data_IF_184739794216
#
_entry.id   IF_184739794216
#
_cell.length_a   1.000
_cell.length_b   1.000
_cell.length_c   1.000
_cell.angle_alpha   90.00
_cell.angle_beta   90.00
_cell.angle_gamma   90.00
#
_symmetry.space_group_name_H-M   'P 1'
#
loop_
_entity.id
_entity.type
_entity.pdbx_description
1 polymer ?
#
# COMPACT_ATOMS: atom_id res chain seq x y z
N UNK A 1 21.63 26.03 -6.71
CA UNK A 1 21.98 24.98 -5.96
C UNK A 1 21.05 24.25 -7.35
N UNK A 2 21.81 23.29 -7.61
CA UNK A 2 21.38 22.26 -8.69
C UNK A 2 21.45 20.80 -8.41
N UNK A 3 20.52 20.22 -9.13
CA UNK A 3 21.13 18.64 -9.08
C UNK A 3 21.24 17.83 -10.19
N UNK A 4 22.69 17.49 -10.27
CA UNK A 4 23.19 16.98 -11.69
C UNK A 4 23.07 15.84 -11.58
N UNK A 5 22.66 14.82 -12.22
CA UNK A 5 22.49 13.37 -12.43
C UNK A 5 24.06 12.93 -12.87
N UNK A 6 23.89 11.30 -11.94
CA UNK A 6 25.27 10.57 -12.48
C UNK A 6 24.58 9.39 -13.13
N UNK A 7 25.23 9.19 -13.93
CA UNK A 7 25.45 8.12 -14.36
C UNK A 7 25.45 7.03 -14.53
N UNK A 8 26.94 7.13 -13.52
CA UNK A 8 27.51 5.65 -12.97
C UNK A 8 27.91 5.85 -11.18
N UNK A 9 26.83 5.99 -10.52
CA UNK A 9 27.13 5.77 -8.84
C UNK A 9 28.67 5.20 -8.45
N UNK A 10 29.47 5.86 -7.75
CA UNK A 10 30.70 4.39 -7.03
C UNK A 10 29.93 3.66 -5.91
N UNK A 11 30.96 2.69 -6.02
CA UNK A 11 30.07 1.97 -4.86
C UNK A 11 29.80 2.21 -3.48
N UNK A 12 30.53 3.36 -3.00
CA UNK A 12 30.21 3.87 -1.59
C UNK A 12 28.94 4.63 -1.63
N UNK A 13 28.95 5.59 -3.07
CA UNK A 13 27.44 6.19 -3.06
C UNK A 13 26.22 5.07 -3.13
N UNK A 14 26.41 3.79 -3.87
CA UNK A 14 25.28 2.98 -3.82
C UNK A 14 24.88 2.67 -2.59
N UNK A 15 25.92 2.16 -1.43
CA UNK A 15 25.64 1.31 -0.75
C UNK A 15 26.08 2.21 0.52
N UNK A 16 26.74 3.41 0.60
CA UNK A 16 27.06 4.60 1.75
C UNK A 16 26.00 5.12 2.03
N UNK A 17 25.40 5.88 0.80
CA UNK A 17 24.10 6.82 1.46
C UNK A 17 22.69 6.14 1.85
N UNK A 18 22.23 5.05 1.32
CA UNK A 18 21.65 4.25 2.08
C UNK A 18 21.76 3.55 3.01
N UNK A 19 22.90 3.33 4.01
CA UNK A 19 23.48 3.35 4.90
C UNK A 19 23.67 4.18 6.09
N UNK A 20 23.94 5.41 5.66
CA UNK A 20 23.88 6.86 6.08
C UNK A 20 22.48 7.24 6.66
N UNK A 21 21.71 6.53 5.82
CA UNK A 21 19.93 6.92 5.83
C UNK A 21 19.03 5.77 6.63
N UNK A 22 20.10 4.46 7.14
CA UNK A 22 19.85 3.58 8.07
C UNK A 22 20.25 4.04 9.21
N UNK A 23 21.32 4.63 9.17
CA UNK A 23 22.34 5.45 10.98
C UNK A 23 21.02 5.93 11.40
N UNK A 24 20.89 7.37 9.99
CA UNK A 24 19.86 8.40 10.89
C UNK A 24 18.79 7.92 11.25
N UNK A 25 17.80 6.91 11.04
CA UNK A 25 16.91 6.70 11.35
C UNK A 25 16.98 5.40 12.77
N UNK A 26 18.01 5.00 12.84
CA UNK A 26 18.30 4.39 13.71
C UNK A 26 18.94 5.43 15.21
N UNK A 27 19.57 6.87 15.22
CA UNK A 27 19.88 7.76 15.58
C UNK A 27 18.48 8.24 16.15
N UNK A 28 17.42 8.46 15.01
CA UNK A 28 16.51 9.55 15.78
C UNK A 28 15.52 8.24 16.12
N UNK A 29 15.20 7.31 15.98
CA UNK A 29 14.73 6.36 17.00
C UNK A 29 15.18 6.04 18.27
N UNK A 30 16.69 5.91 18.58
CA UNK A 30 17.33 5.74 19.81
C UNK A 30 17.07 7.45 20.16
N UNK A 31 17.06 8.32 20.04
CA UNK A 31 16.90 9.49 20.67
C UNK A 31 15.26 9.36 21.31
N UNK A 32 14.17 9.04 20.12
CA UNK A 32 12.84 9.13 20.63
C UNK A 32 13.06 8.27 21.78
N UNK A 33 13.38 7.26 21.77
CA UNK A 33 13.79 6.02 22.81
C UNK A 33 13.61 6.56 24.21
N UNK A 34 15.31 7.61 24.17
CA UNK A 34 15.45 8.14 25.45
C UNK A 34 14.60 8.85 25.76
N UNK A 35 14.23 9.99 25.09
CA UNK A 35 12.65 11.11 25.02
C UNK A 35 11.82 10.14 26.12
N UNK A 36 11.60 8.92 25.95
CA UNK A 36 10.37 8.04 25.80
C UNK A 36 10.85 7.69 27.20
N UNK A 37 12.11 7.82 28.10
CA UNK A 37 12.86 7.01 29.40
C UNK A 37 13.01 5.54 28.94
N UNK A 38 12.91 5.17 27.16
CA UNK A 38 13.36 3.56 27.38
C UNK A 38 15.21 3.34 26.78
N UNK A 39 15.44 2.46 27.07
CA UNK A 39 16.64 2.17 26.64
C UNK A 39 16.81 1.73 25.14
N UNK A 40 17.44 2.91 24.78
CA UNK A 40 17.51 2.36 22.64
C UNK A 40 18.12 1.36 22.63
N UNK A 41 18.89 0.75 23.17
CA UNK A 41 19.47 -0.83 22.88
C UNK A 41 18.36 -1.30 22.69
N UNK A 42 17.60 -1.83 23.84
CA UNK A 42 16.59 -2.74 24.41
C UNK A 42 15.46 -2.13 23.42
N UNK A 43 15.35 -1.12 23.07
CA UNK A 43 14.42 -0.63 22.00
C UNK A 43 14.12 -1.11 20.37
N UNK A 44 15.57 -1.13 20.20
CA UNK A 44 15.93 -1.56 18.84
C UNK A 44 15.76 -2.81 18.77
N UNK A 45 16.54 -3.82 19.94
CA UNK A 45 16.31 -5.63 19.66
C UNK A 45 15.15 -5.84 19.91
N UNK A 46 13.96 -5.03 20.29
CA UNK A 46 12.44 -5.53 20.68
C UNK A 46 11.97 -5.04 19.19
N UNK A 47 11.95 -4.14 18.33
CA UNK A 47 11.85 -3.91 17.00
C UNK A 47 12.37 -5.28 16.16
N UNK A 48 13.39 -5.59 16.30
CA UNK A 48 13.82 -6.53 15.38
C UNK A 48 13.61 -7.69 15.93
N UNK A 49 13.50 -8.22 17.25
CA UNK A 49 12.35 -9.26 17.70
C UNK A 49 10.95 -9.47 17.34
N UNK A 50 10.49 -8.03 17.47
CA UNK A 50 9.08 -7.91 17.44
C UNK A 50 8.72 -8.47 15.56
N UNK A 51 9.68 -7.99 14.92
CA UNK A 51 9.72 -8.51 13.63
C UNK A 51 9.50 -9.92 12.99
N UNK A 52 10.82 -10.40 13.24
CA UNK A 52 11.49 -11.57 13.03
C UNK A 52 11.95 -12.62 13.91
N UNK A 53 11.55 -12.57 15.38
CA UNK A 53 12.32 -13.17 16.18
C UNK A 53 11.60 -14.32 16.46
N UNK A 54 10.38 -14.59 16.09
CA UNK A 54 9.44 -15.90 16.50
C UNK A 54 8.85 -16.49 15.03
N UNK A 55 8.26 -17.44 15.11
CA UNK A 55 6.89 -17.73 14.30
C UNK A 55 5.70 -17.08 14.18
N UNK A 56 5.48 -16.42 15.35
CA UNK A 56 4.16 -15.92 15.54
C UNK A 56 4.24 -14.32 14.48
N UNK A 57 5.89 -13.64 15.59
CA UNK A 57 6.20 -12.09 14.17
C UNK A 57 6.20 -12.26 13.41
N UNK A 58 6.94 -13.22 12.52
CA UNK A 58 7.03 -13.59 11.23
C UNK A 58 5.77 -13.68 10.21
N UNK A 59 5.02 -14.42 10.81
CA UNK A 59 3.77 -14.84 10.35
C UNK A 59 2.99 -13.53 10.42
N UNK A 60 2.79 -12.61 11.41
CA UNK A 60 2.78 -11.37 11.79
C UNK A 60 2.95 -10.03 10.59
N UNK A 61 3.96 -9.97 10.29
CA UNK A 61 4.47 -9.17 9.63
C UNK A 61 4.33 -9.89 8.31
N UNK A 62 4.62 -10.83 7.48
CA UNK A 62 3.40 -11.12 6.48
C UNK A 62 2.19 -10.64 6.25
N UNK A 63 1.39 -11.39 7.12
CA UNK A 63 -0.25 -10.55 7.27
C UNK A 63 0.04 -9.65 7.23
N UNK A 64 0.69 -8.40 7.99
CA UNK A 64 0.57 -6.88 7.62
C UNK A 64 1.45 -6.37 6.22
N UNK A 65 2.07 -7.45 5.80
CA UNK A 65 2.86 -7.23 4.37
C UNK A 65 1.58 -6.95 3.07
N UNK A 66 0.75 -7.77 3.59
CA UNK A 66 -0.04 -8.24 2.49
C UNK A 66 -0.87 -6.65 1.51
N UNK A 67 -1.97 -5.84 2.64
CA UNK A 67 -2.45 -5.17 2.20
C UNK A 67 -1.23 -3.90 1.63
N UNK A 68 0.01 -3.99 1.86
CA UNK A 68 1.25 -2.85 1.82
C UNK A 68 1.69 -3.37 0.31
N UNK A 69 1.77 -4.70 -0.13
CA UNK A 69 1.93 -4.98 -1.29
C UNK A 69 0.81 -4.53 -2.49
N UNK A 70 -0.20 -4.69 -2.20
CA UNK A 70 -1.51 -4.56 -3.33
C UNK A 70 -1.23 -3.25 -3.51
N UNK A 71 -1.46 -2.63 -1.95
CA UNK A 71 -1.51 -0.74 -2.20
C UNK A 71 -0.09 -0.20 -3.14
N UNK A 72 1.21 -1.10 -2.51
CA UNK A 72 2.68 -1.00 -2.98
C UNK A 72 2.20 -0.99 -4.56
N UNK A 73 1.75 -1.94 -5.15
CA UNK A 73 1.64 -2.41 -6.55
C UNK A 73 0.84 -1.01 -7.17
N UNK A 74 -0.21 -0.85 -6.80
CA UNK A 74 -1.11 -0.32 -7.19
C UNK A 74 -0.31 1.26 -7.81
N UNK A 75 0.36 1.75 -6.79
CA UNK A 75 0.97 3.13 -7.20
C UNK A 75 2.00 3.21 -7.96
N UNK A 76 2.89 1.37 -7.97
CA UNK A 76 4.12 1.55 -8.48
C UNK A 76 3.45 1.32 -10.45
N UNK A 77 2.02 1.05 -10.31
CA UNK A 77 1.78 0.76 -11.80
C UNK A 77 1.18 2.35 -12.24
N UNK A 78 0.60 3.28 -11.24
CA UNK A 78 -0.14 4.66 -11.43
C UNK A 78 1.41 5.70 -11.50
N UNK A 79 2.27 5.53 -10.98
CA UNK A 79 3.57 6.61 -10.96
C UNK A 79 4.39 6.14 -11.90
N UNK A 80 4.50 4.82 -12.66
CA UNK A 80 5.02 4.69 -14.09
C UNK A 80 4.81 5.54 -14.92
N UNK A 81 3.03 5.62 -15.18
CA UNK A 81 2.91 6.52 -16.10
C UNK A 81 2.81 7.76 -15.91
N UNK A 82 3.28 8.73 -14.23
CA UNK A 82 3.30 9.88 -13.91
C UNK A 82 1.53 10.13 -13.67
N UNK A 83 1.06 9.16 -13.52
CA UNK A 83 -0.23 9.11 -13.03
C UNK A 83 0.04 9.02 -11.12
N UNK A 84 -0.48 10.47 -10.79
CA UNK A 84 0.10 10.62 -9.38
C UNK A 84 -1.75 9.76 -8.78
N UNK A 85 -1.75 8.61 -8.62
CA UNK A 85 -2.44 8.41 -7.43
C UNK A 85 -2.45 7.89 -5.84
N UNK A 86 -3.25 9.53 -5.10
CA UNK A 86 -2.83 9.31 -3.99
C UNK A 86 -3.88 8.73 -3.59
N UNK A 87 -4.98 8.11 -4.07
CA UNK A 87 -6.57 7.95 -3.90
C UNK A 87 -6.32 6.44 -3.21
N UNK A 88 -5.11 6.03 -3.08
CA UNK A 88 -5.51 4.20 -3.16
C UNK A 88 -6.04 4.02 -1.31
N UNK A 89 -6.06 4.62 -0.35
CA UNK A 89 -6.99 4.64 0.18
C UNK A 89 -8.74 4.85 0.26
N UNK A 90 -9.12 5.72 -0.43
CA UNK A 90 -10.63 5.38 -1.26
C UNK A 90 -10.51 4.45 -1.84
N UNK A 91 -9.91 3.55 -2.95
CA UNK A 91 -10.06 2.45 -3.49
C UNK A 91 -10.16 1.47 -2.73
N UNK A 92 -9.02 1.71 -2.00
CA UNK A 92 -9.13 0.23 -0.76
C UNK A 92 -10.51 -0.07 -0.06
N UNK A 93 -10.89 0.99 0.94
CA UNK A 93 -12.61 0.92 1.33
C UNK A 93 -13.65 0.29 0.22
N UNK A 94 -13.50 1.11 -0.81
CA UNK A 94 -14.04 0.38 -1.96
C UNK A 94 -14.13 -0.86 -2.20
N UNK A 95 -13.17 -1.69 -2.19
CA UNK A 95 -12.64 -3.12 -2.19
C UNK A 95 -13.36 -3.53 -1.15
N UNK A 96 -13.35 -3.03 0.48
CA UNK A 96 -13.93 -3.41 1.30
C UNK A 96 -15.16 -3.47 1.38
N UNK A 97 -15.90 -2.73 0.82
CA UNK A 97 -17.59 -1.98 1.41
C UNK A 97 -18.29 -3.01 -0.51
N UNK A 98 -17.58 -3.44 -1.32
CA UNK A 98 -17.66 -4.36 -2.18
C UNK A 98 -17.56 -5.87 -1.62
N UNK A 99 -16.62 -6.01 -0.57
CA UNK A 99 -16.19 -7.01 -0.26
C UNK A 99 -17.51 -7.80 1.21
N UNK A 100 -17.74 -6.66 1.98
CA UNK A 100 -19.08 -6.88 2.69
C UNK A 100 -20.24 -7.17 2.25
N UNK A 101 -20.85 -6.27 1.29
CA UNK A 101 -22.02 -6.50 0.18
C UNK A 101 -22.23 -7.81 -0.08
N UNK A 102 -21.29 -8.00 -0.71
CA UNK A 102 -21.62 -9.87 -1.22
C UNK A 102 -20.95 -10.64 -0.49
N UNK A 103 -20.22 -10.58 0.60
CA UNK A 103 -19.63 -11.62 1.70
C UNK A 103 -20.65 -11.69 2.84
N UNK A 104 -21.60 -10.97 3.06
CA UNK A 104 -22.85 -11.07 4.07
C UNK A 104 -24.06 -11.81 3.80
N UNK A 105 -24.39 -12.89 2.80
CA UNK A 105 -24.94 -13.70 2.46
C UNK A 105 -26.16 -13.22 0.92
N UNK A 106 -25.28 -12.08 0.60
CA UNK A 106 -25.97 -11.20 -0.74
C UNK A 106 -25.65 -12.71 -2.12
N UNK A 107 -24.91 -13.65 -2.18
CA UNK A 107 -24.57 -14.65 -3.19
C UNK A 107 -24.56 -16.30 -2.69
N UNK A 108 -25.64 -16.67 -2.97
CA UNK A 108 -25.85 -18.43 -1.79
C UNK A 108 -24.62 -19.03 -3.45
N UNK A 109 -23.22 -19.32 -2.95
CA UNK A 109 -22.59 -19.36 -3.70
C UNK A 109 -21.26 -20.73 -2.78
N UNK A 110 -20.37 -21.65 -3.68
CA UNK A 110 -19.62 -22.09 -2.16
C UNK A 110 -18.22 -21.13 -2.63
N UNK A 111 -17.67 -21.18 -1.80
CA UNK A 111 -16.56 -20.22 -0.90
C UNK A 111 -15.22 -20.53 -2.26
N UNK A 112 -15.16 -21.51 -3.34
CA UNK A 112 -14.06 -21.77 -4.06
C UNK A 112 -14.59 -20.53 -5.53
N UNK A 113 -16.28 -20.43 -5.66
CA UNK A 113 -17.14 -19.04 -6.51
C UNK A 113 -17.35 -17.73 -5.74
N UNK A 114 -17.19 -17.81 -4.74
CA UNK A 114 -17.53 -16.71 -4.02
C UNK A 114 -16.58 -16.05 -4.04
N UNK A 115 -15.66 -16.58 -3.32
CA UNK A 115 -13.98 -15.35 -3.20
C UNK A 115 -13.48 -14.52 -4.79
N UNK A 116 -13.69 -15.74 -5.39
CA UNK A 116 -12.87 -15.04 -6.92
C UNK A 116 -14.15 -13.92 -7.56
N UNK A 117 -15.36 -14.17 -7.20
CA UNK A 117 -16.31 -12.94 -7.47
C UNK A 117 -16.33 -11.91 -6.51
N UNK A 118 -16.28 -11.97 -5.46
CA UNK A 118 -15.93 -11.00 -4.27
C UNK A 118 -14.23 -10.40 -4.87
N UNK A 119 -13.28 -11.00 -5.04
CA UNK A 119 -12.40 -10.28 -5.28
C UNK A 119 -12.36 -9.69 -6.78
N UNK A 120 -12.69 -9.85 -8.08
CA UNK A 120 -13.07 -9.29 -8.94
C UNK A 120 -13.96 -8.06 -9.03
N UNK A 121 -14.98 -8.25 -8.03
CA UNK A 121 -15.72 -6.94 -8.01
C UNK A 121 -14.98 -5.59 -7.13
N UNK A 122 -14.76 -6.07 -6.26
CA UNK A 122 -13.59 -5.34 -5.40
C UNK A 122 -12.89 -4.38 -6.30
N UNK A 123 -11.91 -5.08 -7.33
CA UNK A 123 -11.01 -4.42 -7.94
C UNK A 123 -11.74 -4.12 -9.39
N UNK A 124 -12.86 -4.31 -9.65
CA UNK A 124 -14.00 -3.40 -10.64
C UNK A 124 -14.49 -1.90 -9.47
N UNK A 125 -14.36 -2.17 -8.56
CA UNK A 125 -14.99 -0.99 -7.28
C UNK A 125 -13.67 -0.25 -7.33
N UNK A 126 -13.17 -0.32 -6.71
CA UNK A 126 -11.83 0.38 -6.90
C UNK A 126 -11.23 0.89 -8.51
N UNK A 127 -11.41 0.57 -8.72
CA UNK A 127 -11.37 0.62 -10.73
C UNK A 127 -11.86 2.31 -10.95
N UNK A 128 -13.08 1.89 -10.66
CA UNK A 128 -14.43 2.91 -10.97
C UNK A 128 -14.33 3.97 -9.84
N UNK A 129 -13.23 3.98 -8.61
CA UNK A 129 -13.32 5.19 -7.99
C UNK A 129 -11.99 5.88 -8.51
N UNK A 130 -10.79 4.78 -9.30
CA UNK A 130 -10.08 5.61 -9.75
C UNK A 130 -10.28 6.30 -11.51
N UNK A 131 -11.48 5.59 -11.93
CA UNK A 131 -11.67 6.15 -13.23
C UNK A 131 -11.82 7.97 -13.35
N UNK A 132 -12.85 8.01 -12.11
CA UNK A 132 -13.17 9.72 -11.99
C UNK A 132 -11.97 10.49 -11.98
N UNK A 133 -10.90 10.75 -11.74
CA UNK A 133 -9.92 11.34 -11.32
C UNK A 133 -9.44 11.23 -12.85
N UNK A 134 -8.95 10.33 -13.09
CA UNK A 134 -8.64 9.82 -14.56
C UNK A 134 -9.56 10.82 -15.81
N UNK A 135 -10.29 10.46 -15.71
CA UNK A 135 -11.39 11.07 -16.63
C UNK A 135 -11.33 12.73 -16.50
N UNK A 136 -11.41 13.24 -15.53
CA UNK A 136 -11.28 14.73 -14.98
C UNK A 136 -9.79 15.10 -15.47
N UNK A 137 -8.68 14.07 -15.62
CA UNK A 137 -7.14 14.93 -15.69
C UNK A 137 -7.32 14.81 -17.31
N UNK A 138 -7.81 13.60 -17.73
CA UNK A 138 -7.79 13.40 -19.77
C UNK A 138 -8.56 14.13 -20.31
N UNK A 139 -9.72 14.78 -19.46
CA UNK A 139 -10.51 15.23 -20.41
C UNK A 139 -10.56 16.96 -20.23
N UNK A 140 -10.40 16.90 -18.60
CA UNK A 140 -10.80 18.54 -18.08
C UNK A 140 -8.84 19.28 -17.96
N UNK A 141 -8.31 18.50 -17.46
CA UNK A 141 -6.99 18.76 -17.47
C UNK A 141 -6.98 18.90 -16.06
N UNK A 142 -7.38 18.65 -15.23
CA UNK A 142 -7.41 18.60 -13.75
C UNK A 142 -6.75 17.73 -13.24
N UNK A 143 -6.13 18.20 -12.14
CA UNK A 143 -4.61 17.77 -11.07
C UNK A 143 -5.39 16.49 -10.62
N UNK A 144 -5.12 15.57 -10.68
CA UNK A 144 -5.19 13.91 -10.26
C UNK A 144 -4.55 13.91 -8.70
N UNK A 145 -3.39 14.88 -8.32
CA UNK A 145 -3.35 14.97 -6.89
C UNK A 145 -4.27 15.16 -6.16
N UNK A 146 -4.72 16.27 -6.23
CA UNK A 146 -6.02 17.15 -5.70
C UNK A 146 -7.23 15.75 -5.41
N UNK A 147 -7.49 15.81 -6.67
CA UNK A 147 -8.83 14.83 -6.85
C UNK A 147 -9.09 13.46 -6.21
N UNK A 148 -7.95 12.74 -6.43
CA UNK A 148 -7.72 11.73 -5.92
C UNK A 148 -7.81 11.69 -4.38
N UNK A 149 -6.65 12.91 -3.82
CA UNK A 149 -6.92 13.22 -1.98
C UNK A 149 -8.09 13.66 -1.71
N UNK A 150 -9.04 14.44 -2.55
CA UNK A 150 -10.57 14.12 -2.36
C UNK A 150 -11.41 12.97 -2.19
N UNK A 151 -10.88 12.31 -3.19
CA UNK A 151 -11.88 10.88 -2.83
C UNK A 151 -11.42 10.02 -1.67
N UNK A 152 -10.32 10.22 -1.26
CA UNK A 152 -9.85 9.69 0.42
C UNK A 152 -10.56 9.90 1.40
N UNK A 153 -11.23 11.17 0.90
CA UNK A 153 -11.79 12.08 2.08
C UNK A 153 -13.13 11.37 2.19
N UNK A 154 -13.86 12.11 0.66
CA UNK A 154 -15.06 11.77 0.54
C UNK A 154 -15.42 10.16 0.93
N UNK A 155 -14.86 9.45 0.25
CA UNK A 155 -14.53 7.40 0.76
C UNK A 155 -14.63 7.60 2.49
N UNK A 156 -13.90 7.88 3.11
CA UNK A 156 -13.55 7.87 4.50
C UNK A 156 -15.21 8.31 5.69
N UNK A 157 -16.14 9.70 4.40
CA UNK A 157 -17.27 10.17 5.02
C UNK A 157 -18.36 9.11 4.84
N UNK A 158 -18.65 8.52 3.56
CA UNK A 158 -19.43 7.61 2.91
C UNK A 158 -18.80 6.48 3.64
N UNK A 159 -17.95 5.63 4.14
CA UNK A 159 -17.88 4.22 4.70
C UNK A 159 -18.51 5.24 6.49
N UNK A 160 -18.14 5.78 6.55
CA UNK A 160 -19.54 6.45 7.80
C UNK A 160 -20.56 6.66 8.09
N UNK A 161 -21.21 6.68 6.92
CA UNK A 161 -22.74 6.80 6.25
C UNK A 161 -23.15 5.40 6.39
N UNK A 162 -22.38 4.68 5.68
CA UNK A 162 -22.49 3.06 5.45
C UNK A 162 -23.10 2.38 6.73
N UNK A 163 -21.77 2.78 7.81
CA UNK A 163 -21.50 2.28 9.09
C UNK A 163 -22.75 2.54 10.28
N UNK A 164 -22.94 3.78 10.03
CA UNK A 164 -24.02 4.50 10.96
C UNK A 164 -25.74 3.92 10.37
N UNK A 165 -26.18 3.97 9.12
CA UNK A 165 -26.58 3.32 8.61
C UNK A 165 -27.46 2.13 7.72
N UNK A 166 -27.40 2.13 6.44
CA UNK A 166 -27.60 0.58 5.31
C UNK A 166 -26.56 -0.24 5.94
N UNK A 167 -25.48 -0.24 6.31
CA UNK A 167 -24.31 -1.18 6.39
C UNK A 167 -24.02 -1.66 7.91
N UNK A 168 -25.11 -0.90 9.03
CA UNK A 168 -24.84 -0.94 10.31
C UNK A 168 -25.48 -2.30 10.84
N UNK A 169 -24.61 -2.95 11.63
CA UNK A 169 -24.97 -4.40 12.42
C UNK A 169 -25.50 -4.14 13.47
N UNK A 170 -26.91 -5.24 13.26
CA UNK A 170 -28.22 -4.80 14.30
C UNK A 170 -26.93 -5.32 15.99
N UNK A 171 -26.65 -6.09 15.60
CA UNK A 171 -25.97 -6.86 17.16
C UNK A 171 -24.61 -6.24 17.47
N UNK A 172 -24.33 -4.89 16.42
CA UNK A 172 -22.72 -4.38 17.26
C UNK A 172 -22.79 -3.44 18.43
N UNK A 173 -24.22 -3.31 19.06
CA UNK A 173 -24.09 -2.81 20.57
C UNK A 173 -23.91 -1.38 20.24
N UNK A 174 -24.18 -0.63 18.77
CA UNK A 174 -23.95 0.51 18.93
C UNK A 174 -22.79 1.42 18.42
N UNK A 175 -21.67 -0.03 18.25
CA UNK A 175 -20.33 0.72 17.17
C UNK A 175 -20.54 0.78 15.53
N UNK A 176 -20.18 1.43 15.33
CA UNK A 176 -20.22 1.99 13.98
C UNK A 176 -19.45 0.79 12.91
N UNK A 177 -19.78 -0.51 12.90
CA UNK A 177 -19.35 -1.99 11.89
C UNK A 177 -20.15 -2.51 11.19
N UNK A 178 -19.68 -3.20 9.82
CA UNK A 178 -20.52 -4.14 9.32
C UNK A 178 -20.86 -5.37 10.17
N UNK A 179 -21.89 -5.69 9.69
CA UNK A 179 -22.02 -7.56 9.76
C UNK A 179 -20.95 -8.43 9.66
N UNK A 180 -20.80 -9.77 9.92
CA UNK A 180 -19.65 -10.31 9.26
C UNK A 180 -19.61 -10.88 8.62
N UNK A 181 -18.78 -11.31 8.21
CA UNK A 181 -18.95 -11.77 6.89
C UNK A 181 -19.25 -13.39 6.68
N UNK A 182 -19.69 -14.21 6.33
CA UNK A 182 -19.92 -15.45 6.49
C UNK A 182 -18.61 -16.37 6.35
N UNK A 183 -18.76 -17.54 6.53
CA UNK A 183 -17.74 -18.40 6.23
C UNK A 183 -17.07 -18.56 5.05
N UNK A 184 -17.74 -18.95 4.29
CA UNK A 184 -17.69 -18.95 2.88
C UNK A 184 -17.04 -18.09 1.99
N UNK A 185 -16.79 -16.68 2.16
CA UNK A 185 -16.52 -15.58 2.14
C UNK A 185 -15.13 -14.86 2.77
N UNK A 186 -14.98 -16.02 3.61
CA UNK A 186 -13.57 -15.45 4.19
C UNK A 186 -12.26 -16.62 3.48
N UNK A 187 -11.15 -15.66 3.42
CA UNK A 187 -9.75 -16.50 2.80
C UNK A 187 -9.76 -17.32 4.03
N UNK A 188 -9.13 -18.62 3.60
CA UNK A 188 -8.75 -19.70 4.80
C UNK A 188 -7.41 -19.23 5.09
N UNK A 189 -7.22 -19.89 6.16
CA UNK A 189 -5.58 -19.33 6.78
C UNK A 189 -4.69 -20.14 6.50
N UNK A 190 -3.21 -19.86 6.28
CA UNK A 190 -2.02 -21.03 5.79
C UNK A 190 -1.47 -21.44 6.76
N UNK A 191 -1.72 -20.80 8.21
CA UNK A 191 -1.34 -21.71 8.95
C UNK A 191 -2.95 -21.47 10.20
N UNK A 192 -2.75 -22.58 10.21
CA UNK A 192 -4.02 -22.66 11.90
C UNK A 192 -3.37 -22.16 12.99
N UNK A 193 -4.29 -20.87 13.88
CA UNK A 193 -4.65 -20.42 14.91
C UNK A 193 -3.60 -19.11 14.99
N UNK A 194 -2.97 -18.61 13.71
CA UNK A 194 -2.33 -17.62 13.50
C UNK A 194 -2.80 -16.63 11.87
N UNK A 195 -2.50 -15.75 11.45
CA UNK A 195 -3.36 -14.72 11.23
C UNK A 195 -3.00 -14.69 9.33
N UNK A 196 -2.17 -15.03 9.12
CA UNK A 196 -1.54 -15.66 7.52
C UNK A 196 -2.11 -16.20 6.79
N UNK A 197 -2.96 -15.38 5.88
CA UNK A 197 -4.12 -15.68 5.17
C UNK A 197 -3.89 -15.59 3.40
N UNK A 198 -4.46 -16.86 2.40
CA UNK A 198 -4.13 -16.73 1.62
C UNK A 198 -4.11 -15.59 0.52
N UNK A 199 -4.63 -14.58 1.07
CA UNK A 199 -4.52 -12.95 0.55
C UNK A 199 -3.04 -12.42 0.03
N UNK A 200 -2.17 -13.12 1.23
CA UNK A 200 -0.22 -12.90 0.85
C UNK A 200 0.25 -13.82 -0.32
N UNK A 201 -0.33 -15.06 -0.71
CA UNK A 201 -0.31 -15.96 -2.13
C UNK A 201 -0.96 -15.31 -3.27
N UNK A 202 -2.06 -14.11 -3.01
CA UNK A 202 -2.50 -13.72 -4.26
C UNK A 202 -1.83 -12.44 -4.21
N UNK A 203 -1.27 -11.60 -3.58
CA UNK A 203 -0.44 -10.48 -3.51
C UNK A 203 1.10 -10.64 -4.07
N UNK A 204 1.25 -12.12 -3.80
CA UNK A 204 2.81 -12.08 -4.48
C UNK A 204 2.55 -12.61 -5.71
N UNK A 205 1.49 -13.51 -6.32
CA UNK A 205 0.89 -13.54 -7.72
C UNK A 205 0.54 -12.32 -8.48
N UNK A 206 -0.39 -11.21 -7.63
CA UNK A 206 -0.14 -9.89 -8.14
C UNK A 206 0.64 -9.06 -8.35
N UNK A 207 1.76 -9.20 -7.76
CA UNK A 207 3.55 -8.37 -8.04
C UNK A 207 3.97 -9.37 -9.16
N UNK A 208 3.96 -10.51 -9.24
CA UNK A 208 4.63 -11.30 -10.34
C UNK A 208 3.89 -11.00 -11.71
N UNK A 209 2.16 -10.78 -12.06
CA UNK A 209 1.41 -10.53 -12.56
C UNK A 209 1.61 -9.34 -13.44
N UNK A 210 1.64 -8.10 -12.34
CA UNK A 210 2.16 -6.45 -12.63
C UNK A 210 3.59 -6.67 -13.17
N UNK A 211 4.55 -7.46 -12.68
CA UNK A 211 5.97 -7.21 -13.97
C UNK A 211 5.53 -8.05 -14.86
N UNK A 212 5.10 -8.94 -15.51
CA UNK A 212 4.80 -9.33 -16.48
C UNK A 212 4.40 -8.18 -17.21
N UNK A 213 3.42 -7.87 -16.96
CA UNK A 213 2.16 -7.08 -17.39
C UNK A 213 3.37 -5.37 -17.47
N UNK A 214 4.49 -5.16 -16.86
CA UNK A 214 5.05 -3.95 -16.80
C UNK A 214 6.56 -4.21 -17.80
N UNK A 215 6.46 -5.61 -18.19
CA UNK A 215 7.87 -5.94 -18.35
C UNK A 215 8.06 -6.58 -19.73
N UNK A 216 6.75 -7.63 -20.20
CA UNK A 216 6.79 -8.46 -21.14
C UNK A 216 5.19 -7.91 -22.02
N UNK A 217 4.35 -7.06 -21.93
CA UNK A 217 3.25 -6.43 -22.50
C UNK A 217 3.49 -5.13 -22.99
N UNK A 218 2.57 -4.73 -24.39
CA UNK A 218 2.46 -3.64 -24.90
C UNK A 218 2.19 -2.44 -24.04
N UNK A 219 1.29 -2.45 -22.93
CA UNK A 219 0.51 -1.76 -21.92
C UNK A 219 2.01 -1.12 -21.10
N UNK A 220 2.84 -2.05 -20.65
CA UNK A 220 4.10 -1.87 -19.67
C UNK A 220 5.05 -1.09 -20.55
N UNK A 221 5.40 -1.45 -21.76
CA UNK A 221 6.05 -0.33 -22.68
C UNK A 221 5.37 1.04 -23.14
N UNK A 222 3.77 1.17 -23.34
CA UNK A 222 3.24 2.11 -23.19
C UNK A 222 2.97 3.23 -21.88
N UNK A 223 3.02 2.54 -21.41
CA UNK A 223 3.31 3.58 -19.65
C UNK A 223 4.40 4.20 -19.58
N UNK A 224 5.59 3.11 -19.67
CA UNK A 224 6.87 3.87 -19.48
C UNK A 224 6.84 4.57 -20.51
N UNK A 225 6.72 4.84 -21.69
CA UNK A 225 6.77 5.76 -22.74
C UNK A 225 6.10 6.99 -22.34
N UNK A 226 4.42 7.31 -21.96
CA UNK A 226 3.60 8.45 -21.61
C UNK A 226 4.55 8.78 -19.95
N UNK A 227 4.84 8.01 -19.72
CA UNK A 227 6.11 7.97 -18.13
C UNK A 227 7.27 9.35 -18.71
N UNK A 228 7.71 9.02 -19.63
CA UNK A 228 9.07 9.76 -19.60
C UNK A 228 8.70 10.95 -20.55
N UNK A 229 8.08 11.03 -21.36
CA UNK A 229 7.35 11.72 -22.36
C UNK A 229 6.10 11.71 -23.22
N UNK A 230 4.67 12.42 -22.43
CA UNK A 230 3.50 11.99 -22.79
C UNK A 230 3.43 13.07 -24.51
N UNK A 231 3.99 13.83 -24.60
CA UNK A 231 4.16 14.51 -25.63
C UNK A 231 4.89 13.92 -26.82
N UNK A 232 5.43 13.61 -26.44
CA UNK A 232 7.12 12.47 -27.30
C UNK A 232 6.22 11.61 -27.54
N UNK A 233 5.03 10.62 -26.62
CA UNK A 233 4.47 9.45 -26.63
C UNK A 233 3.20 9.88 -27.49
N UNK A 234 2.59 10.40 -27.70
CA UNK A 234 1.35 11.42 -28.47
C UNK A 234 1.49 11.26 -29.93
N UNK A 235 3.06 11.83 -30.47
CA UNK A 235 3.88 12.22 -31.53
C UNK A 235 4.26 10.77 -32.04
N UNK A 236 4.81 9.74 -31.07
CA UNK A 236 4.85 7.60 -31.58
C UNK A 236 3.46 7.44 -31.98
N UNK A 237 2.39 8.45 -31.99
CA UNK A 237 1.15 7.34 -32.06
C UNK A 237 0.66 6.74 -31.07
N UNK A 238 0.92 6.78 -29.77
CA UNK A 238 0.49 6.31 -28.79
C UNK A 238 -0.60 6.85 -28.17
N UNK A 239 -2.28 5.98 -27.76
CA UNK A 239 -3.10 7.07 -27.49
C UNK A 239 -3.09 7.16 -25.93
N UNK A 240 -2.02 8.33 -25.25
CA UNK A 240 -2.09 8.58 -24.01
C UNK A 240 -3.33 8.75 -22.92
N UNK A 241 -4.19 9.02 -23.39
CA UNK A 241 -5.70 9.07 -22.77
C UNK A 241 -6.34 7.61 -22.40
N UNK A 242 -5.81 6.37 -23.30
CA UNK A 242 -6.21 5.42 -23.30
C UNK A 242 -5.28 4.84 -22.36
N UNK A 243 -4.17 4.78 -22.15
CA UNK A 243 -3.13 4.22 -21.36
C UNK A 243 -3.03 4.48 -20.07
N UNK A 244 -3.19 5.84 -19.70
CA UNK A 244 -3.82 6.59 -18.79
C UNK A 244 -4.96 5.63 -17.78
N UNK A 245 -5.77 5.35 -18.74
CA UNK A 245 -7.19 5.06 -18.22
C UNK A 245 -6.80 3.62 -18.08
N UNK A 246 -6.18 2.46 -18.32
CA UNK A 246 -5.83 1.53 -18.75
C UNK A 246 -4.88 1.03 -16.97
N UNK A 247 -4.35 2.37 -17.11
CA UNK A 247 -3.44 2.10 -16.24
C UNK A 247 -3.79 2.80 -14.38
N UNK A 248 -5.28 3.38 -14.95
CA UNK A 248 -5.74 3.76 -13.41
C UNK A 248 -6.73 2.59 -13.36
N UNK A 249 -7.15 1.91 -14.30
CA UNK A 249 -7.87 0.55 -13.69
C UNK A 249 -7.33 -0.61 -12.97
N UNK A 250 -6.07 -0.75 -13.49
CA UNK A 250 -5.12 -1.59 -13.31
C UNK A 250 -4.70 -1.01 -11.63
N UNK A 251 -4.55 0.32 -11.39
CA UNK A 251 -4.37 0.37 -10.32
C UNK A 251 -4.90 0.36 -9.25
N UNK A 252 -6.81 1.21 -9.48
CA UNK A 252 -7.24 1.19 -8.87
C UNK A 252 -7.98 -0.23 -8.23
N UNK A 253 -7.96 -1.36 -9.32
CA UNK A 253 -8.59 -2.35 -8.57
C UNK A 253 -7.48 -3.42 -8.05
N UNK A 254 -6.09 -3.24 -8.11
CA UNK A 254 -4.96 -3.84 -7.05
C UNK A 254 -5.33 -2.72 -5.71
N UNK A 255 -4.97 -1.56 -5.64
CA UNK A 255 -5.47 -0.92 -4.26
C UNK A 255 -6.88 -1.80 -3.58
N UNK A 256 -8.07 -2.10 -4.85
CA UNK A 256 -9.08 -2.52 -3.64
C UNK A 256 -8.76 -3.94 -3.13
N UNK A 257 -7.94 -5.05 -4.13
CA UNK A 257 -7.53 -6.01 -3.18
C UNK A 257 -6.70 -5.98 -1.78
N UNK A 258 -6.17 -4.92 -1.65
CA UNK A 258 -5.96 -4.52 -0.22
C UNK A 258 -6.79 -4.96 0.72
N UNK A 259 -7.89 -3.75 0.31
CA UNK A 259 -9.17 -3.94 1.00
C UNK A 259 -10.31 -5.09 0.84
N UNK A 260 -10.37 -5.88 0.08
CA UNK A 260 -10.59 -7.44 0.27
C UNK A 260 -9.89 -8.17 1.10
N UNK A 261 -8.42 -8.31 0.97
CA UNK A 261 -7.55 -8.86 1.53
C UNK A 261 -8.09 -8.47 3.22
N UNK A 262 -7.90 -7.18 3.45
CA UNK A 262 -8.17 -7.19 4.72
C UNK A 262 -9.50 -7.45 5.55
N UNK A 263 -10.58 -7.09 4.99
CA UNK A 263 -11.97 -7.73 5.48
C UNK A 263 -11.84 -9.19 5.12
N UNK A 264 -11.24 -9.64 3.79
CA UNK A 264 -12.09 -11.21 3.92
C UNK A 264 -11.41 -12.04 4.52
N UNK A 265 -9.65 -11.94 5.03
CA UNK A 265 -9.05 -12.46 5.18
C UNK A 265 -8.40 -11.59 6.76
N UNK A 266 -8.62 -11.11 7.53
CA UNK A 266 -8.18 -10.65 8.62
C UNK A 266 -9.49 -10.11 9.72
N UNK A 267 -9.65 -8.96 9.35
CA UNK A 267 -11.25 -8.43 10.21
C UNK A 267 -12.35 -8.88 10.17
N UNK A 268 -13.09 -9.78 9.09
CA UNK A 268 -14.24 -10.30 8.42
C UNK A 268 -15.00 -9.36 8.88
N UNK A 269 -15.24 -7.88 8.77
CA UNK A 269 -16.17 -7.05 8.44
C UNK A 269 -15.75 -5.71 8.15
N UNK A 270 -16.69 -5.04 8.23
CA UNK A 270 -15.58 -3.22 7.98
C UNK A 270 -16.34 -2.49 9.03
N UNK A 271 -14.95 -1.31 9.03
CA UNK A 271 -14.92 -0.73 10.37
C UNK A 271 -13.96 0.42 9.80
N UNK A 272 -13.96 1.59 10.30
CA UNK A 272 -13.70 3.12 9.81
C UNK A 272 -12.00 2.77 9.99
N UNK A 273 -11.69 2.07 11.30
CA UNK A 273 -10.35 1.89 11.71
C UNK A 273 -9.52 0.57 10.58
N UNK A 274 -10.48 0.26 9.36
CA UNK A 274 -9.37 -1.00 8.35
C UNK A 274 -8.29 -0.97 8.14
N UNK A 275 -8.30 0.39 7.58
CA UNK A 275 -6.81 1.00 7.15
C UNK A 275 -6.22 2.01 7.93
N UNK A 276 -4.40 1.81 8.68
CA UNK A 276 -4.35 2.36 9.38
C UNK A 276 -3.43 3.27 8.21
N UNK A 277 -3.70 3.79 7.23
CA UNK A 277 -3.40 4.29 6.04
C UNK A 277 -2.63 3.37 5.25
N UNK A 278 -2.89 2.23 4.92
CA UNK A 278 -2.13 1.29 4.06
C UNK A 278 -2.28 2.27 2.77
N UNK A 279 -2.87 3.14 2.18
CA UNK A 279 -3.18 3.79 0.71
C UNK A 279 -1.92 4.38 0.49
N UNK A 280 -1.70 5.23 1.67
CA UNK A 280 -0.53 6.34 1.89
C UNK A 280 0.38 5.83 2.11
N UNK A 281 0.91 4.57 2.85
CA UNK A 281 1.96 3.87 2.74
C UNK A 281 2.75 3.36 1.54
N UNK A 282 1.62 2.61 1.41
CA UNK A 282 1.71 2.13 0.09
C UNK A 282 2.62 3.30 -1.44
N UNK A 283 2.50 4.30 -1.14
CA UNK A 283 3.36 5.30 -1.85
C UNK A 283 4.49 5.41 -1.35
N UNK A 284 5.20 4.61 -0.09
CA UNK A 284 6.45 4.86 0.43
C UNK A 284 6.83 3.57 -0.44
N UNK A 285 6.20 2.75 0.46
CA UNK A 285 6.40 1.28 -0.31
C UNK A 285 6.64 1.06 -1.67
N UNK A 286 5.90 1.64 -2.78
CA UNK A 286 6.28 1.75 -4.35
C UNK A 286 7.41 2.25 -4.51
N UNK A 287 7.80 3.85 -3.66
CA UNK A 287 9.20 4.68 -4.14
C UNK A 287 10.30 3.92 -3.67
N UNK A 288 10.36 3.36 -2.54
CA UNK A 288 11.26 2.36 -1.85
C UNK A 288 11.59 1.48 -2.63
N UNK A 289 11.04 0.63 -3.53
CA UNK A 289 11.23 -0.48 -4.40
C UNK A 289 11.45 0.38 -5.87
N UNK A 290 11.39 1.20 -6.02
CA UNK A 290 11.70 2.12 -6.98
C UNK A 290 10.80 2.14 -8.30
N UNK A 291 9.43 1.74 -7.69
CA UNK A 291 8.72 1.44 -8.78
C UNK A 291 8.61 -0.07 -9.23
N UNK A 292 9.75 -0.98 -8.89
CA UNK A 292 9.63 -1.89 -10.07
C UNK A 292 8.53 -3.34 -9.09
N UNK A 293 7.85 -4.03 -9.30
CA UNK A 293 6.92 -4.56 -8.89
C UNK A 293 7.36 -5.77 -7.85
N UNK A 294 8.41 -6.36 -8.42
CA UNK A 294 9.24 -7.29 -7.13
C UNK A 294 9.69 -6.67 -5.91
N UNK A 295 10.47 -5.50 -6.57
CA UNK A 295 10.77 -5.14 -5.44
C UNK A 295 9.53 -3.99 -4.33
N UNK A 296 8.59 -4.41 -4.79
CA UNK A 296 7.07 -3.79 -3.92
C UNK A 296 7.45 -5.16 -2.80
N UNK A 297 7.54 -5.90 -3.26
CA UNK A 297 7.00 -7.05 -2.05
C UNK A 297 8.31 -6.79 -1.34
N UNK A 298 9.79 -7.10 -1.24
CA UNK A 298 10.84 -6.71 -0.27
C UNK A 298 10.31 -5.34 0.56
N UNK A 299 10.11 -4.39 -0.24
CA UNK A 299 9.63 -3.19 0.76
C UNK A 299 8.52 -3.06 1.69
N UNK A 300 7.31 -3.86 0.84
CA UNK A 300 6.47 -4.22 2.10
C UNK A 300 6.63 -4.89 3.00
N UNK A 301 7.72 -6.06 3.09
CA UNK A 301 8.09 -6.85 3.87
C UNK A 301 8.43 -6.10 5.21
N UNK A 302 9.73 -5.00 4.77
CA UNK A 302 10.67 -4.52 5.69
C UNK A 302 9.52 -3.36 5.95
N UNK A 303 8.50 -2.54 5.31
CA UNK A 303 7.51 -1.64 6.05
C UNK A 303 6.55 -2.24 7.50
N UNK A 304 6.06 -3.57 7.15
CA UNK A 304 5.82 -3.87 7.44
C UNK A 304 6.06 -4.96 8.95
N UNK A 305 7.52 -5.21 8.93
CA UNK A 305 8.34 -5.25 9.72
C UNK A 305 8.86 -4.46 11.03
N UNK A 306 8.65 -3.56 10.25
CA UNK A 306 8.84 -2.36 11.69
C UNK A 306 8.00 -1.88 11.96
N UNK A 307 6.27 -2.14 11.63
CA UNK A 307 5.19 -1.72 11.72
C UNK A 307 4.99 -2.86 13.04
N UNK A 308 4.70 -3.98 12.97
CA UNK A 308 5.20 -5.17 13.28
C UNK A 308 6.25 -5.17 14.85
N UNK A 309 7.63 -5.04 14.20
CA UNK A 309 8.22 -4.64 16.04
C UNK A 309 7.96 -3.51 16.34
N UNK A 310 7.43 -2.33 16.00
CA UNK A 310 7.29 -1.39 16.25
C UNK A 310 6.20 -1.55 17.63
N UNK A 311 4.90 -2.25 17.87
CA UNK A 311 3.60 -2.83 18.18
C UNK A 311 4.14 -3.47 19.35
N UNK A 312 5.08 -4.12 18.90
CA UNK A 312 6.21 -5.48 19.93
C UNK A 312 6.58 -4.36 20.93
N UNK A 313 6.96 -3.67 20.43
CA UNK A 313 8.44 -2.69 21.19
C UNK A 313 7.41 -1.61 22.06
N UNK A 314 5.97 -1.33 21.81
CA UNK A 314 5.01 -0.48 22.51
C UNK A 314 4.55 -1.48 23.85
N UNK A 315 4.28 -2.70 23.36
CA UNK A 315 3.60 -3.59 24.03
C UNK A 315 4.65 -3.85 25.51
N UNK A 316 5.98 -4.03 25.11
CA UNK A 316 6.79 -4.58 25.89
C UNK A 316 7.44 -2.99 26.79
N UNK A 317 7.86 -2.29 25.90
CA UNK A 317 8.27 -0.93 26.48
C UNK A 317 7.47 0.20 27.35
N UNK A 318 6.31 -0.62 27.22
CA UNK A 318 5.13 0.85 27.34
C UNK A 318 5.34 2.10 26.57
N UNK A 319 6.05 2.52 25.62
CA UNK A 319 6.56 3.24 24.70
C UNK A 319 5.29 3.55 23.98
N UNK A 320 4.87 4.55 23.55
CA UNK A 320 3.49 5.10 22.80
C UNK A 320 3.95 4.47 21.39
N UNK A 321 2.75 4.14 20.77
CA UNK A 321 2.87 3.62 19.41
C UNK A 321 3.39 4.68 18.31
N UNK A 322 2.57 6.10 18.64
CA UNK A 322 3.53 6.96 17.55
C UNK A 322 4.44 7.27 17.38
N UNK A 323 5.41 6.81 18.42
CA UNK A 323 6.83 6.62 17.74
C UNK A 323 7.36 5.72 16.80
N UNK A 324 6.27 4.57 16.85
CA UNK A 324 6.69 3.99 15.77
C UNK A 324 6.50 4.30 14.12
N UNK A 325 5.32 5.48 14.70
CA UNK A 325 5.15 5.96 13.10
C UNK A 325 5.74 6.96 12.77
N UNK A 326 6.14 7.94 13.56
CA UNK A 326 7.45 8.85 13.67
C UNK A 326 8.59 8.13 13.23
N UNK A 327 9.38 6.92 13.39
CA UNK A 327 10.17 6.32 13.46
C UNK A 327 10.67 5.82 11.94
N UNK A 328 8.87 5.03 11.45
CA UNK A 328 8.67 4.63 9.55
C UNK A 328 8.80 5.62 8.36
N UNK A 329 8.04 7.12 9.57
CA UNK A 329 8.15 7.88 8.33
C UNK A 329 9.40 8.57 8.20
N UNK A 330 10.18 8.66 9.49
CA UNK A 330 11.73 9.22 9.15
C UNK A 330 12.59 7.96 8.54
N UNK A 331 12.47 6.99 8.33
CA UNK A 331 13.25 5.88 7.59
C UNK A 331 12.94 6.20 6.55
N UNK A 332 11.53 6.65 5.79
CA UNK A 332 11.12 6.24 4.51
C UNK A 332 11.64 7.80 4.21
N UNK A 333 11.83 9.00 5.13
CA UNK A 333 11.92 10.01 4.19
C UNK A 333 13.49 10.19 4.13
N UNK A 334 14.27 9.53 5.04
CA UNK A 334 15.66 9.55 4.93
C UNK A 334 16.14 8.19 3.58
N UNK A 335 15.68 7.76 3.59
CA UNK A 335 15.82 6.55 2.62
C UNK A 335 15.63 7.25 1.30
N UNK A 336 14.42 7.83 0.85
CA UNK A 336 14.03 8.46 -0.61
C UNK A 336 14.87 9.32 -0.52
N UNK A 337 15.77 10.32 0.20
CA UNK A 337 16.72 10.85 0.10
C UNK A 337 17.60 10.71 -0.47
N UNK A 338 18.52 9.46 0.07
CA UNK A 338 20.10 8.91 -0.13
C UNK A 338 19.37 8.09 -1.51
N UNK A 339 18.36 7.63 -1.84
CA UNK A 339 18.48 6.61 -2.96
C UNK A 339 18.29 8.13 -4.36
N UNK A 340 18.02 9.69 -3.98
CA UNK A 340 17.46 10.58 -4.98
C UNK A 340 19.68 11.24 -4.97
N UNK A 341 19.97 11.03 -3.78
CA UNK A 341 21.63 11.90 -3.25
C UNK A 341 22.37 10.60 -4.48
N UNK A 342 21.91 9.50 -4.72
CA UNK A 342 22.50 8.54 -5.32
C UNK A 342 22.67 8.51 -6.38
N UNK A 343 21.64 8.87 -7.19
CA UNK A 343 21.48 8.82 -8.70
C UNK A 343 21.79 10.64 -8.79
N UNK A 344 22.20 11.63 -7.99
CA UNK A 344 22.53 13.07 -7.96
C UNK A 344 23.03 13.55 -6.99
N UNK A 345 24.20 14.56 -7.27
CA UNK A 345 24.81 15.33 -6.69
C UNK A 345 24.37 16.77 -6.49
N UNK A 346 24.94 17.38 -5.28
CA UNK A 346 24.19 19.08 -5.15
C UNK A 346 25.59 19.34 -5.66
N UNK A 347 25.39 20.15 -6.35
CA UNK A 347 26.53 21.03 -7.26
C UNK A 347 25.73 22.93 -6.64
N UNK A 348 27.20 23.44 -5.84
CA UNK A 348 26.50 24.54 -5.54
C UNK A 348 27.51 25.55 -5.93
N UNK A 349 26.62 27.00 -6.57
CA UNK A 349 27.16 27.67 -7.45
C UNK A 349 27.23 29.30 -6.78
#
# INVERSE_FOLDING_TARGET
MRLEPIANPTALRRFGLPATALALTVLVASLLALLAGANPFATLGLILKGAAGSKFALLETLSRATPLIFTGLAVAVAFRAKLWNIGAEAQLYAGAIVTVLLGTGALPLPSALLLPVIALAAMLAGALVLLGPVLLKTRLGVDEVVTTLLFNFIMLLFVSYLLEGPMKDPMGMGWPKSPALEKAARLPRIVDGLRLHWGFALAILAAIAVWVIQTRTTLGYETRAVGLNAEAARFAGIPVGRVMVKTALLSGGLAALAGFSEVAGLKGNLTLDLSPGFGYTGIIVAMLALLNPLGVVLSALFVAGVFVGADSMSRAAGVPTYIADILTATALLTMVLALRLTRARIRWR
#
